data_IF_284732748145
#
_entry.id   IF_284732748145
#
_cell.length_a   1.000
_cell.length_b   1.000
_cell.length_c   1.000
_cell.angle_alpha   90.00
_cell.angle_beta   90.00
_cell.angle_gamma   90.00
#
_symmetry.space_group_name_H-M   'P 1'
#
loop_
_entity.id
_entity.type
_entity.pdbx_description
1 polymer ?
#
# COMPACT_ATOMS: atom_id res chain seq x y z
N UNK A 1 29.75 -3.29 -6.80
CA UNK A 1 29.23 -2.86 -5.99
C UNK A 1 28.24 -1.23 -6.21
N UNK A 2 28.63 -0.37 -6.95
CA UNK A 2 27.37 0.53 -7.09
C UNK A 2 26.51 0.68 -7.21
N UNK A 3 26.34 -0.18 -8.30
CA UNK A 3 24.72 -0.65 -8.65
C UNK A 3 23.63 -0.67 -7.74
N UNK A 4 23.44 -1.20 -6.76
CA UNK A 4 22.73 -1.02 -5.26
C UNK A 4 22.24 0.13 -4.40
N UNK A 5 23.44 0.87 -4.89
CA UNK A 5 23.32 2.21 -4.53
C UNK A 5 22.90 3.41 -5.82
N UNK A 6 22.32 3.10 -6.58
CA UNK A 6 21.87 3.96 -7.43
C UNK A 6 20.17 4.20 -7.55
N UNK A 7 20.29 5.81 -7.50
CA UNK A 7 18.72 6.30 -7.72
C UNK A 7 17.73 5.45 -7.24
N UNK A 8 17.48 4.24 -8.57
CA UNK A 8 16.25 3.47 -8.76
C UNK A 8 16.58 2.35 -7.78
N UNK A 9 17.75 1.72 -7.63
CA UNK A 9 17.50 0.89 -6.33
C UNK A 9 17.23 1.66 -4.73
N UNK A 10 17.73 2.83 -4.41
CA UNK A 10 17.32 3.35 -3.61
C UNK A 10 15.78 3.33 -2.96
N UNK A 11 14.99 3.63 -4.33
CA UNK A 11 13.73 3.95 -4.55
C UNK A 11 12.82 2.43 -3.52
N UNK A 12 13.64 1.18 -4.68
CA UNK A 12 13.04 0.04 -4.53
C UNK A 12 13.63 -0.26 -3.01
N UNK A 13 14.70 0.02 -2.26
CA UNK A 13 14.59 -0.63 -0.95
C UNK A 13 13.93 0.10 0.48
N UNK A 14 13.81 1.57 -0.17
CA UNK A 14 12.80 2.23 0.52
C UNK A 14 11.31 2.20 0.14
N UNK A 15 10.30 1.56 -0.51
CA UNK A 15 9.11 1.08 -1.37
C UNK A 15 9.25 -0.73 -0.32
N UNK A 16 10.61 -0.84 -0.50
CA UNK A 16 10.29 -2.76 0.47
C UNK A 16 10.39 -2.44 1.95
N UNK A 17 10.96 -1.29 2.56
CA UNK A 17 11.41 -1.27 4.00
C UNK A 17 10.00 -0.90 4.17
N UNK A 18 9.19 0.32 3.79
CA UNK A 18 8.10 0.37 3.95
C UNK A 18 6.95 -0.87 4.09
N UNK A 19 6.88 -1.67 2.92
CA UNK A 19 6.16 -3.07 2.90
C UNK A 19 6.32 -3.47 3.78
N UNK A 20 7.33 -3.98 4.00
CA UNK A 20 7.88 -5.14 5.23
C UNK A 20 7.69 -4.77 6.35
N UNK A 21 7.81 -3.38 6.81
CA UNK A 21 7.52 -2.77 7.97
C UNK A 21 5.94 -2.61 8.23
N UNK A 22 5.27 -2.34 7.31
CA UNK A 22 3.73 -2.43 7.50
C UNK A 22 3.54 -4.07 7.56
N UNK A 23 3.75 -5.23 7.02
CA UNK A 23 3.12 -6.32 7.10
C UNK A 23 4.05 -6.73 8.39
N UNK A 24 5.21 -6.73 8.88
CA UNK A 24 5.59 -6.93 10.08
C UNK A 24 4.81 -6.60 11.18
N UNK A 25 4.04 -4.93 11.01
CA UNK A 25 3.20 -4.88 11.78
C UNK A 25 1.81 -4.93 12.02
N UNK A 26 1.60 -5.72 10.60
CA UNK A 26 0.20 -5.49 10.55
C UNK A 26 -0.81 -6.42 11.38
N UNK A 27 -0.28 -7.53 12.01
CA UNK A 27 -1.13 -8.38 12.80
C UNK A 27 -1.16 -7.72 14.69
N UNK A 28 -0.55 -6.56 14.67
CA UNK A 28 -0.08 -6.40 15.85
C UNK A 28 -1.49 -5.35 17.06
N UNK A 29 -2.17 -5.18 15.94
CA UNK A 29 -3.45 -4.65 16.56
C UNK A 29 -4.86 -5.15 15.68
N UNK A 30 -6.11 -5.29 16.78
CA UNK A 30 -7.13 -5.65 16.18
C UNK A 30 -7.62 -5.11 14.52
N UNK A 31 -9.00 -4.93 14.27
CA UNK A 31 -9.64 -4.58 12.93
C UNK A 31 -9.68 -3.11 13.95
N UNK A 32 -9.54 -2.20 12.89
CA UNK A 32 -9.64 -0.69 13.06
C UNK A 32 -11.08 -0.58 12.55
N UNK A 33 -11.72 0.57 13.09
CA UNK A 33 -13.40 0.89 12.96
C UNK A 33 -13.13 1.47 11.26
N UNK A 34 -12.70 2.10 10.23
CA UNK A 34 -12.87 1.80 9.20
C UNK A 34 -12.61 0.60 8.37
N UNK A 35 -11.44 -0.29 8.93
CA UNK A 35 -11.33 -1.59 8.06
C UNK A 35 -12.87 -2.11 8.55
N UNK A 36 -13.42 -2.08 9.85
CA UNK A 36 -14.78 -3.26 10.16
C UNK A 36 -15.66 -2.94 9.08
N UNK A 37 -16.11 -0.88 8.98
CA UNK A 37 -17.15 -0.75 7.88
C UNK A 37 -16.54 -0.78 6.94
N UNK A 38 -15.49 -0.83 6.28
CA UNK A 38 -15.05 -1.46 4.64
C UNK A 38 -15.51 -3.19 4.71
N UNK A 39 -15.65 -3.88 5.72
CA UNK A 39 -15.67 -5.12 5.85
C UNK A 39 -17.21 -5.33 5.62
N UNK A 40 -18.07 -4.50 6.54
CA UNK A 40 -19.61 -4.30 6.34
C UNK A 40 -19.84 -3.88 5.19
N UNK A 41 -18.99 -2.84 4.29
CA UNK A 41 -19.80 -2.44 3.37
C UNK A 41 -19.25 -3.45 2.02
N UNK A 42 -18.21 -4.34 2.16
CA UNK A 42 -18.25 -5.61 1.12
C UNK A 42 -19.14 -6.66 1.40
N UNK A 43 -19.23 -6.85 2.55
CA UNK A 43 -21.37 -7.63 2.41
C UNK A 43 -21.82 -7.14 1.78
N UNK A 44 -22.03 -5.97 1.64
CA UNK A 44 -23.41 -5.44 1.15
C UNK A 44 -22.99 -4.51 -0.34
N UNK A 45 -22.41 -4.95 -1.33
CA UNK A 45 -21.78 -4.20 -2.59
C UNK A 45 -23.04 -3.85 -3.22
N UNK A 46 -22.51 -2.35 -2.94
CA UNK A 46 -23.22 -1.60 -3.92
C UNK A 46 -22.70 -0.44 -4.94
N UNK A 47 -22.60 0.15 -5.55
CA UNK A 47 -22.21 1.46 -6.97
C UNK A 47 -22.10 2.35 -5.82
N UNK A 48 -22.17 2.79 -4.89
CA UNK A 48 -21.14 3.27 -3.39
C UNK A 48 -21.63 3.79 -2.64
N UNK A 49 -21.19 4.53 -1.52
CA UNK A 49 -21.65 4.61 0.07
C UNK A 49 -21.43 6.24 -0.03
N UNK A 50 -22.29 6.95 1.01
CA UNK A 50 -22.09 8.23 1.28
C UNK A 50 -20.60 8.73 0.89
N UNK A 51 -20.18 7.57 1.39
CA UNK A 51 -18.54 8.56 2.44
C UNK A 51 -17.52 7.79 1.14
N UNK A 52 -17.89 6.89 0.36
CA UNK A 52 -16.70 6.10 -0.57
C UNK A 52 -17.38 5.92 -1.52
N UNK A 53 -16.59 5.88 -3.03
CA UNK A 53 -16.35 4.99 -4.31
C UNK A 53 -16.76 2.83 -3.96
N UNK A 54 -17.08 2.47 -4.88
CA UNK A 54 -17.43 1.29 -4.46
C UNK A 54 -16.20 0.40 -4.70
N UNK A 55 -15.02 1.18 -5.36
CA UNK A 55 -13.61 0.26 -5.20
C UNK A 55 -13.38 -0.13 -4.07
N UNK A 56 -13.30 0.37 -2.87
CA UNK A 56 -12.56 -0.16 -1.55
C UNK A 56 -13.66 -1.20 -1.25
N UNK A 57 -15.08 -1.40 -1.29
CA UNK A 57 -15.59 -2.41 -1.29
C UNK A 57 -15.46 -3.29 -1.74
N UNK A 58 -15.15 -3.31 -3.00
CA UNK A 58 -14.65 -4.36 -3.90
C UNK A 58 -13.33 -5.16 -3.90
N UNK A 59 -12.07 -4.17 -3.45
CA UNK A 59 -11.07 -4.35 -2.65
C UNK A 59 -11.54 -5.24 -1.48
N UNK A 60 -11.73 -4.90 -0.24
CA UNK A 60 -12.09 -5.54 0.71
C UNK A 60 -12.68 -7.01 0.47
N UNK A 61 -14.11 -6.68 -0.27
CA UNK A 61 -14.48 -8.01 -1.00
C UNK A 61 -13.63 -9.11 -1.33
N UNK A 62 -12.73 -8.77 -2.61
CA UNK A 62 -11.46 -9.73 -2.51
C UNK A 62 -10.81 -10.45 -1.67
N UNK A 63 -10.52 -9.51 -1.04
CA UNK A 63 -9.27 -10.02 0.48
C UNK A 63 -10.16 -10.94 1.03
N UNK A 64 -11.44 -10.52 1.35
CA UNK A 64 -12.26 -11.39 2.63
C UNK A 64 -12.45 -12.78 1.87
N UNK A 65 -12.52 -12.49 0.63
CA UNK A 65 -12.84 -14.14 -0.17
C UNK A 65 -11.28 -15.01 -0.82
N UNK A 66 -10.20 -14.06 -0.49
CA UNK A 66 -9.15 -14.74 -0.70
C UNK A 66 -7.99 -15.49 0.51
N UNK A 67 -8.71 -14.73 1.35
CA UNK A 67 -7.50 -14.51 2.91
C UNK A 67 -8.59 -14.54 3.93
N UNK A 68 -9.54 -14.98 3.54
CA UNK A 68 -10.82 -14.85 4.98
C UNK A 68 -10.76 -13.75 5.45
N UNK A 69 -10.74 -14.17 6.96
CA UNK A 69 -10.97 -12.58 8.09
C UNK A 69 -9.72 -12.87 8.28
N UNK A 70 -8.56 -12.82 7.93
CA UNK A 70 -6.80 -12.62 8.03
C UNK A 70 -6.87 -11.08 8.43
N UNK A 71 -6.09 -10.46 9.24
CA UNK A 71 -6.09 -8.62 9.58
C UNK A 71 -4.51 -9.30 8.21
N UNK A 72 -3.61 -9.72 8.20
CA UNK A 72 -2.28 -9.54 6.95
C UNK A 72 -3.70 -9.63 5.81
N UNK A 73 -4.11 -10.57 5.56
CA UNK A 73 -4.97 -10.82 4.22
C UNK A 73 -5.26 -9.44 4.06
N UNK A 74 -6.45 -8.42 4.70
CA UNK A 74 -7.26 -7.28 4.57
C UNK A 74 -6.13 -6.06 4.66
N UNK A 75 -4.89 -6.32 5.02
CA UNK A 75 -3.70 -4.97 5.13
C UNK A 75 -2.69 -5.26 3.93
N UNK A 76 -3.16 -6.65 3.07
CA UNK A 76 -2.07 -7.27 1.94
C UNK A 76 -2.10 -5.86 1.12
N UNK A 77 -3.25 -6.10 0.69
CA UNK A 77 -3.56 -4.64 -0.06
C UNK A 77 -3.45 -3.27 -0.31
N UNK A 78 -3.62 -2.89 0.99
CA UNK A 78 -2.93 -1.34 1.35
C UNK A 78 -1.52 -1.68 1.27
N UNK A 79 -0.78 -2.58 2.07
CA UNK A 79 0.46 -2.70 2.15
C UNK A 79 1.41 -2.49 0.97
N UNK A 80 1.00 -3.52 -0.46
CA UNK A 80 1.52 -2.96 -1.74
C UNK A 80 0.68 -1.76 -2.40
N UNK A 81 -0.41 -1.51 -2.68
CA UNK A 81 -0.53 -0.19 -2.92
C UNK A 81 0.48 1.17 -2.61
N UNK A 82 0.37 1.56 -0.97
CA UNK A 82 1.33 2.28 -0.55
C UNK A 82 2.78 1.95 -0.65
N UNK A 83 3.63 0.89 -0.90
CA UNK A 83 4.87 0.63 -1.26
C UNK A 83 4.78 0.87 -2.86
N UNK A 84 4.60 0.79 -3.68
CA UNK A 84 3.61 1.24 -4.95
C UNK A 84 4.01 2.85 -5.56
N UNK A 85 3.19 3.06 -4.64
CA UNK A 85 3.05 4.83 -4.32
C UNK A 85 4.13 5.45 -4.02
N UNK A 86 4.96 5.00 -2.79
CA UNK A 86 6.18 5.32 -2.76
C UNK A 86 7.73 5.36 -3.87
N UNK A 87 7.24 3.88 -4.24
CA UNK A 87 8.06 3.86 -6.23
C UNK A 87 7.89 4.45 -6.88
N UNK A 88 6.24 5.08 -7.40
CA UNK A 88 6.06 6.12 -8.32
C UNK A 88 6.72 7.19 -7.67
N UNK A 89 6.36 7.60 -6.89
CA UNK A 89 6.96 8.98 -6.57
C UNK A 89 8.54 9.08 -6.72
N UNK A 90 8.92 8.60 -6.00
CA UNK A 90 10.90 8.39 -6.21
C UNK A 90 10.67 8.50 -8.26
N UNK A 91 10.30 7.08 -8.90
CA UNK A 91 10.30 6.82 -9.52
C UNK A 91 9.98 8.60 -10.71
N UNK A 92 8.55 9.34 -10.47
CA UNK A 92 8.37 10.85 -10.96
C UNK A 92 9.43 11.73 -10.81
N UNK A 93 10.28 11.55 -9.48
CA UNK A 93 11.44 12.70 -9.31
C UNK A 93 12.68 12.12 -10.37
N UNK A 94 12.83 11.22 -10.98
CA UNK A 94 13.42 11.32 -11.99
C UNK A 94 13.04 11.21 -13.38
N UNK A 95 12.07 11.09 -13.41
CA UNK A 95 11.48 11.45 -14.68
C UNK A 95 11.45 12.88 -15.24
N UNK A 96 11.79 13.68 -13.66
CA UNK A 96 11.38 15.66 -14.07
C UNK A 96 12.82 15.92 -13.90
N UNK A 97 13.92 14.68 -14.24
CA UNK A 97 15.38 15.19 -14.01
C UNK A 97 15.98 15.32 -12.82
N UNK A 98 15.38 14.37 -11.43
CA UNK A 98 15.81 14.19 -10.31
C UNK A 98 17.35 13.32 -10.12
N UNK A 99 18.57 13.86 -9.97
CA UNK A 99 19.18 12.97 -9.90
C UNK A 99 18.77 12.15 -8.39
N UNK A 100 20.15 10.87 -8.23
CA UNK A 100 20.17 9.94 -6.78
C UNK A 100 19.01 10.83 -5.83
N UNK A 101 19.91 11.88 -5.20
CA UNK A 101 19.48 12.58 -3.88
C UNK A 101 17.96 12.62 -4.00
N UNK A 102 17.30 13.51 -4.73
CA UNK A 102 16.00 13.92 -5.42
C UNK A 102 15.18 12.29 -5.26
N UNK A 103 15.64 11.56 -5.86
CA UNK A 103 14.59 10.24 -5.90
C UNK A 103 14.48 9.33 -4.53
N UNK A 104 15.69 9.60 -3.75
CA UNK A 104 15.85 9.11 -2.20
C UNK A 104 15.09 10.08 -1.57
N UNK A 105 14.72 11.41 -1.40
CA UNK A 105 13.87 12.19 -0.35
C UNK A 105 12.44 11.72 -1.60
N UNK A 106 12.01 11.91 -2.55
CA UNK A 106 10.47 12.11 -2.87
C UNK A 106 10.10 10.79 -2.59
N UNK A 107 11.21 9.30 -1.92
CA UNK A 107 10.58 8.08 -1.69
C UNK A 107 10.28 8.03 -0.10
N UNK A 108 11.33 8.78 0.61
CA UNK A 108 11.55 8.85 2.16
C UNK A 108 9.85 8.93 2.60
#
# INVERSE_FOLDING_TARGET
MKRALSGPALVWWIAAAKFLFQMATAGRYGIFVDELYYVACSRHLDWGYVDQPPLIAGITWLALHVAGSSLYGLRLLPAIAGAALVWLTGKLAREMGGGRFAQAMAAL
#
